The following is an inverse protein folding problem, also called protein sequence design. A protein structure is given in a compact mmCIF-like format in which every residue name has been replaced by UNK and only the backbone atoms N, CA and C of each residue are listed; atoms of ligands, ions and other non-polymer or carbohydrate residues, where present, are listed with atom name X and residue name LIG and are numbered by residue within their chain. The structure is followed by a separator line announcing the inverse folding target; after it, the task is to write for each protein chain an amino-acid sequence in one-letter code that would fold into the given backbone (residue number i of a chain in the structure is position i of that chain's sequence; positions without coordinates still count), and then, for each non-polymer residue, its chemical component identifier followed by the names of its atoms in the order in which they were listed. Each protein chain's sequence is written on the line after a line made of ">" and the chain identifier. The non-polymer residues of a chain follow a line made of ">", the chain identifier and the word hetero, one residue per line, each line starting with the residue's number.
data_IF_001821240613
#
_entry.id   IF_001821240613
#
_cell.length_a   1.000
_cell.length_b   1.000
_cell.length_c   1.000
_cell.angle_alpha   90.00
_cell.angle_beta   90.00
_cell.angle_gamma   90.00
#
_symmetry.space_group_name_H-M   'P 1'
#
loop_
_entity.id
_entity.type
_entity.pdbx_description
1 polymer ?
#
# COMPACT_ATOMS: atom_id res chain seq x y z
N UNK A 1 22.18 20.28 -51.80
CA UNK A 1 22.33 19.33 -50.19
C UNK A 1 20.74 20.43 -50.31
N UNK A 2 19.50 19.46 -50.14
CA UNK A 2 18.63 19.62 -49.27
C UNK A 2 18.79 18.94 -47.37
N UNK A 3 18.00 19.87 -46.59
CA UNK A 3 18.17 19.64 -45.35
C UNK A 3 17.08 18.28 -44.70
N UNK A 4 17.59 17.75 -43.18
CA UNK A 4 16.51 16.32 -43.54
C UNK A 4 15.80 16.39 -43.11
N UNK A 5 14.39 15.95 -43.69
CA UNK A 5 13.04 16.05 -43.03
C UNK A 5 12.85 15.57 -41.48
N UNK A 6 12.03 16.46 -40.90
CA UNK A 6 11.56 15.88 -39.66
C UNK A 6 10.53 15.31 -40.05
N UNK A 7 10.29 14.02 -39.32
CA UNK A 7 9.22 12.76 -39.23
C UNK A 7 8.15 13.65 -37.94
N UNK A 8 7.06 13.59 -37.85
CA UNK A 8 6.13 14.45 -37.16
C UNK A 8 5.07 13.02 -36.71
N UNK A 9 5.19 12.10 -35.55
CA UNK A 9 4.48 11.26 -35.19
C UNK A 9 3.22 12.13 -34.60
N UNK A 10 1.91 12.24 -35.52
CA UNK A 10 0.53 12.46 -34.65
C UNK A 10 0.25 11.07 -34.14
N UNK A 11 -0.47 10.87 -32.78
CA UNK A 11 -0.55 9.95 -32.31
C UNK A 11 -2.27 10.58 -31.55
N UNK A 12 -3.39 10.73 -32.28
CA UNK A 12 -4.65 10.40 -31.88
C UNK A 12 -5.21 9.74 -31.27
N UNK A 13 -4.75 9.15 -29.96
CA UNK A 13 -5.68 8.25 -29.52
C UNK A 13 -7.25 8.66 -28.53
N UNK A 14 -8.27 8.78 -29.42
CA UNK A 14 -9.66 8.99 -28.98
C UNK A 14 -9.45 7.66 -28.25
N UNK A 15 -9.89 7.76 -26.57
CA UNK A 15 -10.31 6.49 -26.01
C UNK A 15 -11.90 6.99 -25.67
N UNK A 16 -12.95 6.27 -25.88
CA UNK A 16 -14.24 6.03 -25.50
C UNK A 16 -13.99 5.25 -24.08
N UNK A 17 -14.20 5.62 -23.27
CA UNK A 17 -15.31 4.41 -22.47
C UNK A 17 -16.47 4.59 -22.45
N UNK A 18 -16.91 3.78 -23.23
CA UNK A 18 -18.40 3.25 -22.76
C UNK A 18 -18.67 2.26 -21.41
N UNK A 19 -18.92 2.88 -20.28
CA UNK A 19 -19.79 1.96 -19.54
C UNK A 19 -21.02 1.48 -19.61
N UNK A 20 -21.16 -0.29 -19.58
CA UNK A 20 -22.38 -0.38 -19.36
C UNK A 20 -23.28 -0.16 -17.66
N UNK A 21 -23.46 0.84 -17.37
CA UNK A 21 -24.27 0.83 -16.05
C UNK A 21 -25.84 -0.21 -16.36
N UNK A 22 -25.72 -1.02 -15.62
CA UNK A 22 -27.31 -1.55 -15.10
C UNK A 22 -27.03 -1.25 -13.65
N UNK A 23 -27.56 -0.67 -12.98
CA UNK A 23 -27.94 -1.15 -11.56
C UNK A 23 -29.44 -2.18 -11.38
N UNK A 24 -28.93 -3.21 -10.85
CA UNK A 24 -30.18 -4.30 -10.27
C UNK A 24 -30.09 -4.30 -8.64
N UNK A 25 -31.19 -3.68 -7.87
CA UNK A 25 -31.09 -3.19 -6.56
C UNK A 25 -32.02 -4.70 -6.21
N UNK A 26 -30.76 -5.58 -5.10
CA UNK A 26 -31.50 -6.29 -4.66
C UNK A 26 -30.24 -7.08 -3.30
N UNK A 27 -29.35 -6.99 -2.94
CA UNK A 27 -28.73 -7.66 -2.17
C UNK A 27 -28.36 -7.07 -0.66
N UNK A 28 -28.46 -6.86 0.76
CA UNK A 28 -28.18 -6.81 1.52
C UNK A 28 -26.97 -7.67 2.31
N UNK A 29 -25.75 -7.58 1.84
CA UNK A 29 -24.98 -7.91 2.98
C UNK A 29 -23.88 -6.88 2.76
N UNK A 30 -23.27 -6.50 3.95
CA UNK A 30 -21.95 -5.26 3.90
C UNK A 30 -20.88 -6.13 4.05
N UNK A 31 -20.72 -6.73 3.49
CA UNK A 31 -19.84 -7.60 3.22
C UNK A 31 -18.82 -7.83 1.76
N UNK A 32 -19.63 -6.98 0.94
CA UNK A 32 -19.82 -7.24 -0.69
C UNK A 32 -19.10 -5.74 -1.06
N UNK A 33 -18.62 -4.61 0.12
CA UNK A 33 -18.79 -3.41 0.07
C UNK A 33 -17.39 -2.65 -0.44
N UNK A 34 -16.37 -3.72 0.30
CA UNK A 34 -15.32 -2.91 0.63
C UNK A 34 -14.16 -4.28 -0.49
N UNK A 35 -14.48 -5.27 -0.70
CA UNK A 35 -13.41 -6.31 -1.59
C UNK A 35 -12.78 -5.24 -3.09
N UNK A 36 -13.45 -4.21 -3.04
CA UNK A 36 -13.48 -3.77 -4.71
C UNK A 36 -11.86 -2.82 -4.56
N UNK A 37 -11.71 -2.37 -3.22
CA UNK A 37 -10.77 -1.10 -2.75
C UNK A 37 -9.46 -1.68 -3.09
N UNK A 38 -9.14 -2.98 -2.13
CA UNK A 38 -8.60 -4.13 -1.96
C UNK A 38 -7.62 -4.70 -3.15
N UNK A 39 -8.60 -5.27 -3.83
CA UNK A 39 -8.24 -6.15 -5.25
C UNK A 39 -7.27 -5.03 -6.41
N UNK A 40 -7.33 -4.14 -5.89
CA UNK A 40 -6.63 -2.83 -6.93
C UNK A 40 -5.45 -2.21 -6.11
N UNK A 41 -5.11 -2.47 -4.83
CA UNK A 41 -3.56 -2.24 -3.99
C UNK A 41 -2.76 -2.56 -4.49
N UNK A 42 -2.15 -4.07 -5.42
CA UNK A 42 -1.43 -3.96 -5.83
C UNK A 42 -0.97 -3.72 -7.54
N UNK A 43 -2.40 -2.74 -8.00
CA UNK A 43 -2.22 -2.04 -9.49
C UNK A 43 -2.31 -0.65 -8.94
N UNK A 44 -2.41 -0.13 -8.20
CA UNK A 44 -2.81 1.34 -7.59
C UNK A 44 -1.49 2.20 -7.14
N UNK A 45 -0.78 1.66 -7.06
CA UNK A 45 0.75 2.17 -6.77
C UNK A 45 1.28 2.80 -8.38
N UNK A 46 0.75 1.84 -9.27
CA UNK A 46 0.63 2.40 -10.80
C UNK A 46 -0.59 2.98 -11.35
N UNK A 47 -1.37 3.05 -11.21
CA UNK A 47 -2.22 3.34 -11.10
C UNK A 47 -2.70 5.25 -10.97
N UNK A 48 -2.15 5.58 -9.63
CA UNK A 48 -2.46 6.68 -8.73
C UNK A 48 -1.27 7.79 -9.06
N UNK A 49 0.20 7.21 -9.88
CA UNK A 49 1.25 8.33 -9.88
C UNK A 49 0.62 8.30 -11.78
N UNK A 50 -0.10 7.81 -12.49
CA UNK A 50 -0.57 8.53 -13.67
C UNK A 50 -1.49 9.71 -13.83
N UNK A 51 -1.95 10.03 -11.93
CA UNK A 51 -2.58 11.06 -11.43
C UNK A 51 -2.16 12.44 -11.21
N UNK A 52 -0.83 12.44 -11.22
CA UNK A 52 0.53 13.08 -10.63
C UNK A 52 0.70 14.10 -11.54
N UNK A 53 0.46 13.93 -12.91
CA UNK A 53 1.14 14.78 -14.07
C UNK A 53 0.11 15.83 -14.15
N UNK A 54 0.00 16.45 -14.01
CA UNK A 54 -0.82 17.49 -13.81
C UNK A 54 -1.02 18.68 -12.98
N UNK A 55 -0.05 19.67 -12.89
CA UNK A 55 0.64 20.54 -12.46
C UNK A 55 0.02 21.41 -12.98
N UNK A 56 -1.14 22.28 -11.20
CA UNK A 56 -1.73 24.16 -11.17
C UNK A 56 -2.92 23.52 -10.58
N UNK A 57 -3.36 23.30 -9.61
CA UNK A 57 -4.19 23.57 -8.70
C UNK A 57 -3.76 24.29 -7.29
N UNK A 58 -3.53 25.37 -7.59
CA UNK A 58 -3.42 26.19 -6.31
C UNK A 58 -4.39 26.33 -5.38
N UNK A 59 -4.28 25.71 -4.26
CA UNK A 59 -5.49 26.13 -3.06
C UNK A 59 -5.56 27.46 -2.65
N UNK A 60 -6.62 27.93 -2.32
CA UNK A 60 -6.99 28.92 -1.91
C UNK A 60 -6.70 28.72 -0.58
N UNK A 61 -5.52 29.52 0.51
CA UNK A 61 -5.20 29.31 1.68
C UNK A 61 -6.18 30.25 2.40
N UNK A 62 -7.25 29.49 3.15
CA UNK A 62 -8.45 29.73 3.99
C UNK A 62 -7.37 29.04 5.47
N UNK A 63 -7.88 30.26 6.48
CA UNK A 63 -6.71 30.40 7.74
C UNK A 63 -7.80 29.43 8.90
N UNK A 64 -6.98 27.97 9.03
CA UNK A 64 -7.68 27.67 9.92
C UNK A 64 -6.74 27.02 10.46
N UNK A 65 -6.73 27.64 11.56
CA UNK A 65 -5.51 27.84 12.94
C UNK A 65 -6.32 26.32 13.70
N UNK A 66 -7.31 25.53 13.47
CA UNK A 66 -7.47 24.02 14.29
C UNK A 66 -6.80 23.17 13.67
N UNK A 67 -6.28 23.14 12.27
CA UNK A 67 -5.73 21.90 11.89
C UNK A 67 -4.29 22.11 12.06
N UNK A 68 -3.58 23.31 12.42
CA UNK A 68 -2.49 23.45 13.02
C UNK A 68 -2.10 22.89 14.44
N UNK A 69 -3.15 22.72 15.51
CA UNK A 69 -2.76 22.21 16.48
C UNK A 69 -2.92 20.55 16.62
N UNK A 70 -3.40 20.06 15.58
CA UNK A 70 -3.77 18.45 15.44
C UNK A 70 -2.25 17.83 15.09
N UNK A 71 -1.88 18.60 14.32
CA UNK A 71 -0.58 17.78 13.55
C UNK A 71 0.48 18.06 15.21
N UNK A 72 0.53 18.63 15.53
CA UNK A 72 1.61 18.80 16.56
C UNK A 72 1.77 17.51 17.94
N UNK A 73 0.99 16.70 17.80
CA UNK A 73 1.00 15.72 18.15
C UNK A 73 1.40 14.32 17.16
N UNK A 74 1.65 14.46 15.73
CA UNK A 74 1.95 13.51 15.22
C UNK A 74 3.19 13.00 14.89
N UNK A 75 3.63 12.15 14.81
CA UNK A 75 5.32 11.73 14.35
C UNK A 75 5.53 12.13 12.78
N UNK A 76 6.59 13.27 12.98
CA UNK A 76 6.62 13.33 11.26
C UNK A 76 7.96 12.31 10.82
N UNK A 77 8.12 12.17 9.97
CA UNK A 77 8.97 11.56 8.70
C UNK A 77 9.00 11.54 7.69
N UNK A 78 10.52 12.05 7.25
CA UNK A 78 10.40 12.71 5.91
C UNK A 78 10.74 10.81 4.77
N UNK A 79 10.37 10.95 3.50
CA UNK A 79 10.05 10.57 3.07
C UNK A 79 10.65 10.84 1.68
N UNK A 80 11.41 9.55 0.77
CA UNK A 80 11.94 10.60 -0.66
C UNK A 80 11.02 10.51 -1.54
N UNK A 81 9.76 9.70 -1.39
CA UNK A 81 8.89 9.62 -2.46
C UNK A 81 7.68 10.55 -2.11
N UNK A 82 7.11 10.70 -0.88
CA UNK A 82 6.00 11.12 -0.37
C UNK A 82 6.19 11.89 0.47
N UNK A 83 7.11 13.23 0.41
CA UNK A 83 7.70 13.71 1.60
C UNK A 83 7.52 13.70 2.78
N UNK A 84 6.39 14.36 3.66
CA UNK A 84 6.03 14.05 5.13
C UNK A 84 5.13 13.62 5.14
N UNK A 85 5.39 12.41 5.78
CA UNK A 85 4.41 11.54 6.19
C UNK A 85 4.19 11.75 7.81
N UNK A 86 2.90 11.58 8.49
CA UNK A 86 2.56 11.86 9.34
C UNK A 86 1.61 10.85 10.24
N UNK A 87 2.27 10.18 11.27
CA UNK A 87 1.96 9.03 12.12
C UNK A 87 1.07 9.28 12.88
N UNK A 88 -0.03 8.81 12.90
CA UNK A 88 -1.33 8.92 14.48
C UNK A 88 -0.20 8.18 15.23
N UNK A 89 -0.22 8.29 17.11
CA UNK A 89 0.59 8.04 17.82
C UNK A 89 0.15 6.20 18.06
N UNK A 90 -1.17 5.64 17.83
CA UNK A 90 -1.37 4.92 17.57
C UNK A 90 -1.29 3.63 16.65
N UNK A 91 -0.35 4.26 15.59
CA UNK A 91 0.15 3.53 14.91
C UNK A 91 2.16 3.27 15.04
N UNK A 92 2.42 4.41 15.98
CA UNK A 92 3.89 4.80 15.91
C UNK A 92 4.18 3.85 17.18
N UNK A 93 3.03 2.86 17.96
CA UNK A 93 3.07 1.82 19.28
C UNK A 93 3.41 1.01 18.38
N UNK A 94 3.24 0.44 17.10
CA UNK A 94 3.92 -0.85 16.30
C UNK A 94 5.11 0.00 15.42
N UNK A 95 5.03 0.92 15.26
CA UNK A 95 6.69 1.53 14.10
C UNK A 95 7.67 1.25 14.80
N UNK A 96 7.82 1.76 16.76
CA UNK A 96 8.66 1.91 17.60
C UNK A 96 8.59 0.70 18.32
N UNK A 97 8.51 -0.69 17.70
CA UNK A 97 8.53 -2.08 18.05
C UNK A 97 10.07 -3.00 17.02
N UNK A 98 10.65 -3.46 18.38
CA UNK A 98 11.93 -4.46 17.07
C UNK A 98 11.29 -4.89 16.07
N UNK A 99 9.91 -5.60 16.02
CA UNK A 99 9.44 -6.48 14.71
C UNK A 99 9.27 -5.86 13.75
N UNK A 100 8.89 -4.39 14.18
CA UNK A 100 8.70 -3.35 12.66
C UNK A 100 10.00 -2.79 12.38
N UNK A 101 10.67 -2.71 13.16
CA UNK A 101 11.99 -1.79 12.81
C UNK A 101 12.68 -2.97 11.85
N UNK A 102 12.72 -4.44 12.18
CA UNK A 102 13.48 -5.45 11.46
C UNK A 102 13.27 -5.41 10.10
N UNK A 103 12.32 -4.33 9.29
CA UNK A 103 11.80 -3.79 8.15
C UNK A 103 12.91 -3.61 7.46
N UNK A 104 13.44 -2.71 8.24
CA UNK A 104 14.59 -1.56 7.50
C UNK A 104 16.21 -2.65 7.07
N UNK A 105 16.18 -4.29 7.25
CA UNK A 105 17.37 -5.00 7.39
C UNK A 105 16.38 -5.82 6.19
N UNK A 106 15.11 -5.81 5.77
CA UNK A 106 14.88 -6.67 4.49
C UNK A 106 14.59 -5.70 3.34
N UNK A 107 15.44 -6.18 2.37
CA UNK A 107 15.48 -5.36 0.56
C UNK A 107 14.11 -5.93 0.32
N UNK A 108 13.68 -4.34 -0.30
CA UNK A 108 12.27 -4.47 -0.78
C UNK A 108 12.56 -6.29 -2.16
N UNK A 109 13.22 -5.62 -3.00
CA UNK A 109 13.75 -6.90 -4.06
C UNK A 109 14.86 -7.66 -3.62
N UNK A 110 14.88 -7.84 -2.35
CA UNK A 110 16.06 -9.23 -2.17
C UNK A 110 17.22 -8.38 -2.65
N UNK A 111 17.93 -9.20 -3.54
CA UNK A 111 19.18 -9.69 -4.28
C UNK A 111 19.27 -8.72 -5.15
N UNK A 112 18.08 -8.06 -5.07
CA UNK A 112 18.66 -6.98 -7.13
C UNK A 112 19.65 -5.66 -6.71
N UNK A 113 19.31 -5.52 -5.75
CA UNK A 113 20.26 -4.06 -5.08
C UNK A 113 22.43 -4.97 -6.05
N UNK A 114 22.12 -6.21 -5.69
CA UNK A 114 23.72 -5.77 -6.49
C UNK A 114 23.61 -6.28 -7.89
N UNK A 115 22.72 -5.75 -8.62
CA UNK A 115 22.54 -5.69 -10.00
C UNK A 115 22.39 -4.27 -10.28
N UNK A 116 21.53 -3.97 -9.60
CA UNK A 116 20.80 -2.38 -9.61
C UNK A 116 21.20 -1.55 -7.97
N UNK A 117 22.47 -1.17 -8.31
CA UNK A 117 22.87 -0.26 -7.06
C UNK A 117 22.17 0.38 -6.48
N UNK A 118 21.19 1.52 -7.04
CA UNK A 118 19.99 1.74 -6.46
C UNK A 118 18.15 1.48 -5.93
N UNK A 119 18.42 0.20 -6.07
CA UNK A 119 17.65 -0.77 -5.09
C UNK A 119 17.65 -1.12 -4.01
N UNK A 120 18.52 -0.20 -3.77
CA UNK A 120 18.86 -0.48 -1.86
C UNK A 120 17.32 -0.24 -0.67
N UNK A 121 16.38 0.03 -1.26
CA UNK A 121 14.96 0.25 -0.52
C UNK A 121 14.69 -1.05 0.15
N UNK A 122 14.27 -0.75 1.51
CA UNK A 122 13.62 -1.99 2.34
C UNK A 122 12.44 -1.94 2.53
N UNK A 123 11.79 -3.31 3.00
CA UNK A 123 10.21 -2.95 3.60
C UNK A 123 9.63 -1.99 4.29
N UNK A 124 10.67 -1.29 4.99
CA UNK A 124 10.59 -0.55 5.94
C UNK A 124 9.72 0.70 5.58
N UNK A 125 10.41 1.83 4.56
CA UNK A 125 9.85 3.08 3.91
C UNK A 125 8.79 2.22 3.30
N UNK A 126 8.54 1.34 2.27
CA UNK A 126 7.74 0.61 1.46
C UNK A 126 6.45 0.80 2.39
N UNK A 127 6.62 -0.12 4.05
CA UNK A 127 5.11 0.07 4.52
C UNK A 127 4.58 1.20 5.17
N UNK A 128 6.08 2.34 5.59
CA UNK A 128 4.98 3.54 5.61
C UNK A 128 4.61 4.43 4.78
N UNK A 129 5.26 4.40 3.34
CA UNK A 129 4.60 4.58 2.41
C UNK A 129 3.15 4.16 1.67
N UNK A 130 2.85 2.97 1.55
CA UNK A 130 1.98 2.07 2.34
C UNK A 130 0.61 2.46 3.21
N UNK A 131 1.00 2.57 4.09
CA UNK A 131 0.20 3.69 5.14
C UNK A 131 -0.06 5.02 4.87
N UNK A 132 0.63 5.33 4.09
CA UNK A 132 0.20 6.89 3.60
C UNK A 132 -0.39 7.33 2.46
N UNK A 133 -0.01 6.27 1.98
CA UNK A 133 -1.23 6.24 0.43
C UNK A 133 -2.71 5.60 0.95
N UNK A 134 -2.66 4.39 1.47
CA UNK A 134 -3.65 3.70 2.03
C UNK A 134 -4.62 4.98 2.75
N UNK A 135 -4.39 5.60 3.62
CA UNK A 135 -5.05 6.64 4.47
C UNK A 135 -5.58 7.70 3.19
N UNK A 136 -4.33 8.41 2.59
CA UNK A 136 -4.95 9.46 1.54
C UNK A 136 -6.01 9.16 0.23
N UNK A 137 -6.17 7.18 0.34
CA UNK A 137 -7.36 7.03 -0.79
C UNK A 137 -8.51 6.73 0.07
N UNK A 138 -8.45 6.64 1.06
CA UNK A 138 -9.97 6.17 2.17
C UNK A 138 -10.22 7.66 2.68
N UNK A 139 -9.32 8.74 2.94
CA UNK A 139 -9.90 10.11 2.91
C UNK A 139 -10.37 10.61 2.29
N UNK A 140 -10.19 10.50 0.62
CA UNK A 140 -10.87 11.05 -0.81
C UNK A 140 -12.19 10.08 -0.79
N UNK A 141 -11.95 8.91 -0.50
CA UNK A 141 -13.29 7.79 -0.88
C UNK A 141 -14.54 8.24 0.54
N UNK A 142 -14.21 8.71 1.09
CA UNK A 142 -14.85 9.10 2.72
C UNK A 142 -15.25 10.20 2.18
N UNK A 143 -14.13 11.37 1.37
CA UNK A 143 -14.92 13.25 1.55
C UNK A 143 -16.19 12.97 0.22
N UNK A 144 -16.19 12.27 -0.70
CA UNK A 144 -16.81 12.25 -1.83
C UNK A 144 -17.99 11.06 -1.32
N UNK A 145 -18.41 9.92 -1.31
CA UNK A 145 -18.68 9.14 -0.86
C UNK A 145 -18.70 7.86 0.40
N UNK A 146 -18.28 8.95 1.31
CA UNK A 146 -18.82 8.55 2.64
C UNK A 146 -20.32 8.59 3.42
N UNK A 147 -21.24 9.29 3.61
CA UNK A 147 -22.24 9.08 4.29
C UNK A 147 -23.08 8.14 3.32
N UNK A 148 -23.06 7.82 2.01
CA UNK A 148 -23.70 6.42 1.08
C UNK A 148 -23.01 5.00 1.27
N UNK A 149 -21.51 5.27 1.85
CA UNK A 149 -20.70 3.85 1.96
C UNK A 149 -20.50 3.70 3.37
N UNK A 150 -21.39 4.62 4.58
CA UNK A 150 -20.95 4.30 5.87
C UNK A 150 -19.42 4.74 6.38
N UNK A 151 -18.73 5.06 5.75
CA UNK A 151 -17.46 5.17 6.26
C UNK A 151 -17.07 5.75 7.36
N UNK A 152 -16.29 4.81 8.45
CA UNK A 152 -16.31 5.81 9.89
C UNK A 152 -14.65 5.95 10.30
N UNK A 153 -14.50 6.92 11.37
CA UNK A 153 -13.34 6.56 11.54
C UNK A 153 -12.63 5.32 12.13
N UNK A 154 -12.73 4.61 12.61
CA UNK A 154 -12.89 3.33 12.51
C UNK A 154 -12.67 2.94 11.23
N UNK A 155 -12.96 2.39 10.20
CA UNK A 155 -12.18 2.16 8.88
C UNK A 155 -11.44 2.82 8.66
N UNK A 156 -11.13 4.25 8.90
CA UNK A 156 -9.73 4.78 8.16
C UNK A 156 -8.95 3.99 8.76
N UNK A 157 -9.08 3.87 10.06
CA UNK A 157 -8.10 3.48 11.40
C UNK A 157 -7.80 2.51 10.75
N UNK A 158 -8.82 1.39 10.10
CA UNK A 158 -8.20 -0.21 9.88
C UNK A 158 -7.47 -0.18 8.75
N UNK A 159 -7.91 0.65 7.81
CA UNK A 159 -7.08 0.10 6.95
C UNK A 159 -5.68 1.12 6.52
N UNK A 160 -5.39 1.65 7.40
CA UNK A 160 -3.85 2.53 7.19
C UNK A 160 -3.57 1.43 8.26
N UNK A 161 -4.14 0.52 9.12
CA UNK A 161 -3.24 -0.49 10.29
C UNK A 161 -2.68 -1.42 9.17
N UNK A 162 -3.83 -1.81 8.15
CA UNK A 162 -3.85 -2.86 7.56
C UNK A 162 -2.40 -2.68 6.55
N UNK A 163 -2.93 -1.34 6.06
CA UNK A 163 -1.35 -1.04 4.73
C UNK A 163 0.25 -0.95 5.88
N UNK A 164 -0.10 -0.32 6.63
CA UNK A 164 1.20 -0.26 7.58
C UNK A 164 1.87 -1.43 7.54
N UNK A 165 1.08 -2.66 8.51
CA UNK A 165 1.42 -3.97 8.92
C UNK A 165 1.22 -5.20 7.96
N UNK A 166 1.27 -5.06 7.33
CA UNK A 166 0.78 -5.98 5.42
C UNK A 166 2.08 -6.63 5.60
N UNK A 167 3.18 -6.48 5.56
CA UNK A 167 4.45 -6.73 4.87
C UNK A 167 5.45 -7.24 6.40
N UNK A 168 4.98 -6.94 7.79
CA UNK A 168 5.44 -7.17 8.76
C UNK A 168 6.06 -8.72 8.94
N UNK A 169 5.26 -9.89 7.75
CA UNK A 169 5.87 -11.27 8.00
C UNK A 169 6.67 -11.26 7.24
N UNK A 170 7.54 -10.34 6.27
CA UNK A 170 8.13 -10.91 5.21
C UNK A 170 9.63 -11.32 5.95
N UNK A 171 10.19 -12.54 5.41
CA UNK A 171 11.25 -13.02 5.65
C UNK A 171 12.57 -12.68 5.01
N UNK A 172 13.68 -13.11 4.76
CA UNK A 172 15.14 -12.75 4.36
C UNK A 172 14.85 -13.04 2.77
N UNK A 173 15.11 -11.57 2.13
CA UNK A 173 15.02 -11.70 0.92
C UNK A 173 13.83 -11.63 0.21
N UNK A 174 13.01 -10.79 1.40
CA UNK A 174 11.65 -10.86 0.82
C UNK A 174 10.74 -12.38 0.25
N UNK A 175 10.15 -12.13 -1.23
CA UNK A 175 9.70 -13.45 -1.82
C UNK A 175 10.36 -14.07 -2.17
N UNK A 176 11.80 -14.12 -2.86
CA UNK A 176 13.05 -14.52 -2.85
C UNK A 176 12.88 -16.11 -1.66
N UNK A 177 12.66 -15.59 -0.30
CA UNK A 177 12.70 -16.89 0.66
C UNK A 177 11.24 -17.87 0.58
N UNK A 178 9.80 -16.76 0.20
CA UNK A 178 8.86 -17.34 0.04
C UNK A 178 8.95 -18.50 -0.67
N UNK A 179 9.16 -17.77 -1.98
CA UNK A 179 9.30 -18.88 -3.66
C UNK A 179 10.31 -19.31 -4.15
N UNK A 180 11.84 -18.92 -3.07
CA UNK A 180 12.72 -19.69 -4.07
C UNK A 180 13.41 -20.31 -3.02
N UNK A 181 13.62 -19.83 -1.62
CA UNK A 181 14.45 -20.75 -0.73
C UNK A 181 13.30 -22.07 0.00
N UNK A 182 12.12 -21.32 0.32
CA UNK A 182 11.40 -22.77 1.32
C UNK A 182 11.34 -24.34 0.48
N UNK A 183 11.07 -23.87 -0.92
CA UNK A 183 10.25 -24.69 -1.34
C UNK A 183 11.50 -25.86 -1.46
N UNK A 184 12.92 -25.13 -1.57
CA UNK A 184 13.96 -26.16 -1.85
C UNK A 184 14.22 -26.91 -0.42
N UNK A 185 13.68 -26.14 0.84
CA UNK A 185 14.41 -27.18 2.33
C UNK A 185 13.03 -27.36 2.79
N UNK A 186 11.95 -27.32 2.51
CA UNK A 186 11.02 -27.91 3.15
C UNK A 186 10.02 -27.93 2.36
N UNK A 187 9.85 -29.49 1.67
CA UNK A 187 9.02 -29.55 0.58
C UNK A 187 7.28 -29.67 1.07
N UNK A 188 6.40 -28.92 0.15
CA UNK A 188 5.17 -28.95 0.51
C UNK A 188 4.68 -27.48 1.36
N UNK A 189 5.72 -26.71 1.53
CA UNK A 189 5.46 -25.29 2.72
C UNK A 189 4.56 -24.73 2.07
N UNK A 190 3.34 -24.08 2.51
CA UNK A 190 2.29 -23.85 2.17
C UNK A 190 2.66 -22.30 3.11
N UNK A 191 4.15 -21.44 3.53
CA UNK A 191 4.07 -20.67 4.04
C UNK A 191 4.03 -19.09 3.01
N UNK A 192 3.13 -18.08 3.68
CA UNK A 192 2.69 -17.20 2.85
C UNK A 192 3.49 -15.72 3.94
N UNK A 193 3.63 -14.87 3.19
CA UNK A 193 4.61 -13.64 4.11
C UNK A 193 2.99 -13.04 4.88
N UNK A 194 1.81 -13.43 4.27
CA UNK A 194 0.85 -12.86 4.13
C UNK A 194 0.05 -13.19 5.67
N UNK A 195 0.31 -14.55 6.18
CA UNK A 195 -0.21 -15.41 7.10
C UNK A 195 1.12 -15.20 8.33
N UNK A 196 1.73 -15.54 7.60
CA UNK A 196 2.76 -14.87 8.74
C UNK A 196 2.66 -13.06 9.38
N UNK A 197 2.40 -12.44 8.68
CA UNK A 197 1.73 -11.07 8.93
C UNK A 197 0.94 -10.89 10.23
N UNK A 198 0.11 -11.50 9.78
CA UNK A 198 -1.09 -11.86 11.03
C UNK A 198 -0.68 -12.74 12.24
N UNK A 199 0.49 -13.39 12.09
CA UNK A 199 0.93 -14.30 13.39
C UNK A 199 2.06 -13.05 14.02
N UNK A 200 2.65 -12.20 13.43
CA UNK A 200 3.49 -10.96 13.54
C UNK A 200 3.08 -10.40 14.63
N UNK A 201 1.65 -10.03 14.05
CA UNK A 201 0.94 -8.55 14.39
C UNK A 201 0.25 -9.03 15.60
N UNK A 202 -0.28 -10.60 15.72
CA UNK A 202 -0.52 -10.80 17.46
C UNK A 202 0.27 -11.02 18.43
N UNK A 203 1.99 -11.34 17.78
CA UNK A 203 3.27 -11.55 18.79
C UNK A 203 3.30 -9.64 18.84
N UNK A 204 3.29 -8.93 18.86
CA UNK A 204 3.77 -7.32 18.69
C UNK A 204 2.48 -7.11 19.66
N UNK A 205 1.26 -7.20 19.93
CA UNK A 205 0.39 -6.62 20.35
C UNK A 205 0.54 -6.86 21.77
N UNK A 206 0.99 -9.05 21.85
CA UNK A 206 1.22 -9.28 23.33
C UNK A 206 2.42 -9.33 23.85
N UNK A 207 3.59 -9.04 23.07
CA UNK A 207 4.98 -8.52 23.79
C UNK A 207 4.82 -7.61 24.03
N UNK A 208 4.28 -6.09 23.87
CA UNK A 208 4.33 -4.77 23.74
C UNK A 208 3.07 -4.47 24.54
N UNK A 209 2.38 -5.01 25.38
CA UNK A 209 1.23 -4.49 25.33
C UNK A 209 0.29 -3.70 24.53
N UNK A 210 -0.11 -3.74 23.38
CA UNK A 210 -0.49 -2.90 22.84
C UNK A 210 -1.87 -2.69 22.73
N UNK A 211 -2.44 -1.68 23.95
CA UNK A 211 -4.11 -1.38 23.58
C UNK A 211 -4.32 -0.68 22.56
N UNK A 212 -5.39 -1.82 21.99
CA UNK A 212 -5.86 -1.21 20.28
C UNK A 212 -7.15 -2.12 20.50
N UNK A 213 -7.92 -1.71 20.25
CA UNK A 213 -9.72 -2.14 19.93
C UNK A 213 -9.25 -3.83 19.30
N UNK A 214 -10.03 -4.86 19.27
CA UNK A 214 -9.57 -6.01 18.86
C UNK A 214 -10.05 -5.95 17.53
N UNK A 215 -11.62 -5.32 17.51
CA UNK A 215 -12.42 -5.32 16.16
C UNK A 215 -11.05 -4.47 15.34
N UNK A 216 -10.66 -3.86 15.54
CA UNK A 216 -9.60 -2.90 14.33
C UNK A 216 -8.63 -4.11 13.97
N UNK A 217 -8.53 -4.69 14.66
CA UNK A 217 -7.15 -5.40 15.16
C UNK A 217 -7.36 -6.55 14.15
N UNK A 218 -8.61 -7.12 14.55
CA UNK A 218 -9.42 -8.05 13.95
C UNK A 218 -9.54 -7.85 12.14
N UNK A 219 -10.36 -6.18 12.12
CA UNK A 219 -10.46 -6.44 10.70
C UNK A 219 -9.40 -5.52 9.94
N UNK A 220 -7.74 -5.52 10.71
CA UNK A 220 -7.26 -5.08 9.63
C UNK A 220 -6.29 -6.57 9.53
N UNK A 221 -6.25 -7.26 10.19
CA UNK A 221 -5.81 -8.84 10.01
C UNK A 221 -6.29 -9.21 8.55
N UNK A 222 -7.49 -9.30 8.90
CA UNK A 222 -8.75 -10.01 7.46
C UNK A 222 -8.18 -8.84 6.25
N UNK A 223 -8.23 -7.77 6.42
CA UNK A 223 -7.79 -7.34 5.08
C UNK A 223 -6.33 -7.86 4.60
N UNK A 224 -5.20 -8.27 5.12
CA UNK A 224 -4.14 -8.52 5.08
C UNK A 224 -4.06 -10.09 4.14
N UNK A 225 -5.01 -11.00 5.25
CA UNK A 225 -4.89 -12.67 4.29
C UNK A 225 -6.23 -12.19 3.61
N UNK A 226 -6.81 -11.94 3.26
CA UNK A 226 -7.82 -11.88 2.27
C UNK A 226 -7.15 -11.24 1.00
N UNK A 227 -6.05 -10.86 0.82
CA UNK A 227 -5.06 -10.88 -0.32
C UNK A 227 -4.47 -12.20 -1.20
N UNK A 228 -4.10 -13.57 0.00
CA UNK A 228 -3.51 -14.23 -0.55
C UNK A 228 -4.67 -15.02 -0.79
N UNK A 229 -6.32 -15.10 -1.40
CA UNK A 229 -6.69 -15.94 -1.46
C UNK A 229 -7.11 -16.19 -3.41
N UNK A 230 -5.92 -15.24 -3.96
CA UNK A 230 -5.48 -14.92 -5.41
C UNK A 230 -4.15 -15.01 -5.57
N UNK A 231 -3.64 -16.09 -6.21
CA UNK A 231 -2.51 -16.03 -6.57
C UNK A 231 -1.99 -15.16 -7.90
N UNK A 232 -0.92 -14.82 -7.51
CA UNK A 232 -0.86 -13.62 -8.83
C UNK A 232 -0.82 -14.64 -10.53
N UNK A 233 -1.25 -14.75 -11.50
CA UNK A 233 -0.84 -15.57 -12.30
C UNK A 233 0.68 -15.95 -12.75
N UNK A 234 0.92 -16.74 -12.47
CA UNK A 234 2.05 -17.01 -12.65
C UNK A 234 2.91 -16.70 -14.57
N UNK A 235 3.28 -15.41 -13.90
CA UNK A 235 4.35 -14.69 -14.50
C UNK A 235 5.39 -15.66 -15.13
N UNK A 236 5.98 -15.90 -15.89
CA UNK A 236 7.25 -16.19 -15.90
C UNK A 236 8.43 -15.14 -15.83
N UNK A 237 9.26 -15.33 -14.78
CA UNK A 237 10.13 -13.49 -14.93
C UNK A 237 11.09 -13.30 -15.96
N UNK A 238 10.13 -12.41 -16.56
CA UNK A 238 11.03 -11.48 -17.51
C UNK A 238 11.03 -10.57 -16.78
N UNK A 239 12.02 -10.50 -16.10
CA UNK A 239 13.08 -8.95 -15.67
C UNK A 239 12.18 -7.78 -16.53
N UNK A 240 10.93 -7.42 -16.42
CA UNK A 240 10.93 -6.39 -17.54
C UNK A 240 11.02 -5.33 -15.99
N UNK A 241 12.48 -5.07 -16.33
CA UNK A 241 13.65 -3.68 -15.17
C UNK A 241 12.69 -2.28 -15.58
N UNK A 242 11.35 -2.40 -16.63
CA UNK A 242 11.07 -1.05 -17.28
C UNK A 242 10.23 -0.20 -16.07
N UNK A 243 9.63 -0.44 -15.23
CA UNK A 243 8.69 -0.22 -14.43
C UNK A 243 8.81 -0.32 -12.98
N UNK A 244 9.93 -0.36 -12.47
CA UNK A 244 10.49 -0.24 -11.31
C UNK A 244 11.38 0.51 -10.43
N UNK A 245 11.64 1.64 -11.40
CA UNK A 245 12.76 2.27 -11.29
C UNK A 245 11.89 3.92 -10.96
N UNK A 246 11.22 4.07 -10.35
CA UNK A 246 10.84 5.91 -9.67
C UNK A 246 11.34 5.91 -8.26
N UNK A 247 12.35 6.83 -7.85
CA UNK A 247 13.15 7.42 -7.08
C UNK A 247 11.94 7.74 -5.96
#
# INVERSE_FOLDING_TARGET
>A
SPPPSRFHFSLSTSFSVSLPFSFSSTNPNAHFRFRFVFLHFFSITLLLHSMTTDSTVAFPVSSNDSVSSERKFLKHIRDNVHGNIFLEPIFLKFVDTEQFQRLRDLKQLGLCHMVYPGAVHSRFEHSLGVYWLAGKAVDIIKKYQGPELGIEKFDVLAVKLAGLLHDVGHGPFSHTFERGFLPLVLNGSTWSHEEMSEKMIDYIVDQHNIDLDPQLLKKAKEMITSSSDHPPPQRVCHLSVQNFIFF
#
